data_IF_753436870212
#
_entry.id   IF_753436870212
#
_cell.length_a   1.000
_cell.length_b   1.000
_cell.length_c   1.000
_cell.angle_alpha   90.00
_cell.angle_beta   90.00
_cell.angle_gamma   90.00
#
_symmetry.space_group_name_H-M   'P 1'
#
loop_
_entity.id
_entity.type
_entity.pdbx_description
1 polymer ?
#
# COMPACT_ATOMS: atom_id res chain seq x y z
N UNK A 1 13.46 -9.34 -17.22
CA UNK A 1 13.62 -8.65 -15.57
C UNK A 1 13.45 -10.36 -15.22
N UNK A 2 13.99 -10.15 -13.99
CA UNK A 2 13.33 -11.13 -12.62
C UNK A 2 12.63 -11.03 -11.47
N UNK A 3 12.48 -11.62 -11.27
CA UNK A 3 11.07 -12.01 -10.37
C UNK A 3 11.15 -10.86 -9.21
N UNK A 4 12.86 -11.48 -8.62
CA UNK A 4 13.31 -10.21 -7.59
C UNK A 4 13.18 -8.97 -8.00
N UNK A 5 13.21 -8.05 -8.91
CA UNK A 5 13.06 -6.89 -9.38
C UNK A 5 11.57 -6.57 -9.20
N UNK A 6 10.80 -7.65 -10.00
CA UNK A 6 9.40 -7.47 -10.23
C UNK A 6 8.92 -7.45 -8.65
N UNK A 7 9.39 -7.73 -7.69
CA UNK A 7 8.89 -7.98 -6.15
C UNK A 7 9.21 -7.11 -5.86
N UNK A 8 10.61 -6.13 -5.72
CA UNK A 8 10.88 -4.90 -5.40
C UNK A 8 10.06 -4.00 -5.96
N UNK A 9 9.70 -3.95 -7.14
CA UNK A 9 9.26 -2.54 -7.60
C UNK A 9 8.02 -2.56 -7.33
N UNK A 10 7.43 -3.36 -7.26
CA UNK A 10 6.02 -3.68 -6.58
C UNK A 10 5.89 -3.11 -5.25
N UNK A 11 6.36 -3.70 -4.05
CA UNK A 11 6.84 -3.07 -2.58
C UNK A 11 7.37 -1.96 -2.72
N UNK A 12 7.93 -1.09 -3.63
CA UNK A 12 8.19 0.61 -3.70
C UNK A 12 7.01 0.80 -4.00
N UNK A 13 6.20 0.46 -5.10
CA UNK A 13 4.92 1.17 -5.58
C UNK A 13 4.15 1.34 -4.46
N UNK A 14 3.92 0.07 -3.86
CA UNK A 14 2.94 -0.10 -2.32
C UNK A 14 3.51 0.79 -1.73
N UNK A 15 4.45 0.98 -1.13
CA UNK A 15 4.63 2.00 -0.06
C UNK A 15 4.71 3.12 -0.27
N UNK A 16 4.56 3.79 -1.64
CA UNK A 16 4.67 4.83 -2.48
C UNK A 16 3.19 5.26 -1.97
N UNK A 17 2.59 4.07 -2.35
CA UNK A 17 1.10 4.87 -2.07
C UNK A 17 0.56 4.89 -1.01
N UNK A 18 1.14 3.97 -0.03
CA UNK A 18 1.09 3.90 1.19
C UNK A 18 1.17 5.54 1.70
N UNK A 19 2.56 6.17 1.85
CA UNK A 19 2.76 7.28 2.21
C UNK A 19 1.93 7.98 1.80
N UNK A 20 1.38 8.08 0.34
CA UNK A 20 0.31 9.44 0.10
C UNK A 20 -0.89 9.28 0.45
N UNK A 21 -1.22 8.13 1.35
CA UNK A 21 -2.70 8.04 1.66
C UNK A 21 -2.42 8.50 3.18
N UNK A 22 -1.41 7.87 3.64
CA UNK A 22 -1.13 8.44 5.24
C UNK A 22 -1.05 10.07 5.19
N UNK A 23 -0.17 11.04 3.96
CA UNK A 23 0.02 12.00 3.89
C UNK A 23 -1.42 12.79 3.95
N UNK A 24 -2.46 12.16 3.29
CA UNK A 24 -3.22 12.72 2.88
C UNK A 24 -4.60 12.54 4.35
N UNK A 25 -3.87 11.71 5.31
CA UNK A 25 -4.49 11.47 6.47
C UNK A 25 -4.13 12.09 7.05
N UNK A 26 -2.95 12.56 7.55
CA UNK A 26 -2.57 13.58 8.64
C UNK A 26 -2.48 15.45 8.15
N UNK A 27 -2.96 15.56 6.87
CA UNK A 27 -2.46 16.54 6.13
C UNK A 27 -3.81 17.43 6.60
N UNK A 28 -4.87 16.80 7.27
CA UNK A 28 -5.93 17.63 7.36
C UNK A 28 -7.02 17.81 5.87
N UNK A 29 -6.19 17.24 4.74
CA UNK A 29 -7.04 17.57 3.43
C UNK A 29 -8.35 16.60 3.32
N UNK A 30 -8.93 16.13 4.11
CA UNK A 30 -10.11 15.20 4.51
C UNK A 30 -11.02 16.06 5.13
N UNK A 31 -12.03 16.26 4.40
CA UNK A 31 -13.45 16.81 4.93
C UNK A 31 -14.77 16.24 5.54
N UNK A 32 -14.41 14.61 5.43
CA UNK A 32 -16.08 13.73 5.53
C UNK A 32 -15.76 12.30 5.86
N UNK A 33 -16.22 12.01 6.71
CA UNK A 33 -15.88 10.85 6.73
C UNK A 33 -15.90 9.64 5.71
N UNK A 34 -16.51 9.29 4.48
CA UNK A 34 -16.47 8.95 3.58
C UNK A 34 -15.25 8.86 3.11
N UNK A 35 -14.52 9.89 2.58
CA UNK A 35 -13.08 9.60 2.46
C UNK A 35 -12.39 8.85 3.09
N UNK A 36 -12.18 9.47 4.35
CA UNK A 36 -11.59 8.47 5.78
C UNK A 36 -11.80 7.11 5.15
N UNK A 37 -12.85 6.69 5.59
CA UNK A 37 -13.53 5.61 5.37
C UNK A 37 -12.60 4.55 4.18
N UNK A 38 -12.58 5.59 2.93
CA UNK A 38 -12.46 5.21 1.50
C UNK A 38 -10.86 4.74 1.93
N UNK A 39 -9.91 5.66 2.08
CA UNK A 39 -8.47 5.48 2.40
C UNK A 39 -8.09 4.49 3.12
N UNK A 40 -8.93 4.26 4.69
CA UNK A 40 -8.49 3.45 5.32
C UNK A 40 -8.90 2.00 4.72
N UNK A 41 -9.47 1.50 3.83
CA UNK A 41 -10.09 0.35 2.96
C UNK A 41 -8.62 0.26 2.01
N UNK A 42 -8.11 1.40 2.04
CA UNK A 42 -7.29 1.08 0.50
C UNK A 42 -6.11 0.59 1.40
N UNK A 43 -5.64 1.46 2.11
CA UNK A 43 -4.63 1.04 3.13
C UNK A 43 -4.37 -0.62 3.53
N UNK A 44 -5.86 -1.04 4.07
CA UNK A 44 -6.02 -2.44 4.00
C UNK A 44 -5.88 -3.36 3.04
N UNK A 45 -5.89 -2.61 1.95
CA UNK A 45 -5.46 -3.26 0.51
C UNK A 45 -4.44 -3.63 0.36
N UNK A 46 -3.94 -2.02 0.33
CA UNK A 46 -2.21 -2.48 0.16
C UNK A 46 -1.53 -3.33 1.73
N UNK A 47 -2.14 -3.38 2.80
CA UNK A 47 -1.38 -4.53 3.33
C UNK A 47 -1.67 -6.03 3.09
N UNK A 48 -2.56 -6.20 2.53
CA UNK A 48 -3.46 -7.58 2.01
C UNK A 48 -2.31 -7.88 1.21
N UNK A 49 -1.89 -7.26 -0.21
CA UNK A 49 -0.90 -7.21 -1.28
C UNK A 49 0.07 -7.27 -0.70
N UNK A 50 0.61 -6.66 0.06
CA UNK A 50 1.93 -7.24 0.87
C UNK A 50 2.33 -8.15 1.42
N UNK A 51 1.48 -8.23 2.10
CA UNK A 51 1.03 -9.66 2.58
C UNK A 51 1.63 -10.96 1.19
N UNK A 52 0.52 -10.92 0.18
CA UNK A 52 1.12 -11.96 -0.84
C UNK A 52 2.12 -11.90 -1.49
N UNK A 53 2.61 -10.41 -1.56
CA UNK A 53 3.84 -10.63 -2.37
C UNK A 53 4.89 -11.49 -1.10
N UNK A 54 5.04 -11.00 0.20
CA UNK A 54 5.65 -11.79 0.74
C UNK A 54 5.75 -13.41 0.90
N UNK A 55 4.56 -13.76 0.53
CA UNK A 55 3.97 -15.03 0.57
C UNK A 55 4.51 -15.50 -0.57
N UNK A 56 4.42 -14.79 -1.84
CA UNK A 56 4.69 -15.85 -2.84
C UNK A 56 6.04 -15.81 -3.12
N UNK A 57 6.71 -14.53 -2.92
CA UNK A 57 8.39 -14.60 -2.78
C UNK A 57 8.70 -14.64 -1.90
N UNK A 58 8.62 -15.29 -1.28
CA UNK A 58 9.42 -16.44 0.26
C UNK A 58 10.29 -16.95 0.23
N UNK A 59 11.66 -16.45 0.47
CA UNK A 59 12.71 -17.60 0.32
C UNK A 59 12.14 -19.03 0.88
N UNK A 60 12.39 -20.37 0.25
CA UNK A 60 12.34 -21.33 0.34
C UNK A 60 13.99 -22.03 0.92
#
# INVERSE_FOLDING_TARGET
MREVDLASSLKRSIEDRREQLIETLTSGALTCMEQYKYIQGELKALSFIEDEIAEHFKER
#
